data_IF_752138832339
#
_entry.id   IF_752138832339
#
_cell.length_a   1.000
_cell.length_b   1.000
_cell.length_c   1.000
_cell.angle_alpha   90.00
_cell.angle_beta   90.00
_cell.angle_gamma   90.00
#
_symmetry.space_group_name_H-M   'P 1'
#
loop_
_entity.id
_entity.type
_entity.pdbx_description
1 polymer ?
#
# COMPACT_ATOMS: atom_id res chain seq x y z
N UNK A 1 -13.33 -17.03 -13.44
CA UNK A 1 -13.14 -15.89 -12.72
C UNK A 1 -12.43 -15.38 -14.04
N UNK A 2 -12.62 -14.15 -14.69
CA UNK A 2 -11.54 -13.69 -15.53
C UNK A 2 -10.76 -12.88 -14.64
N UNK A 3 -9.44 -13.12 -14.42
CA UNK A 3 -8.73 -12.20 -13.24
C UNK A 3 -8.23 -10.70 -13.84
N UNK A 4 -9.01 -10.74 -15.20
CA UNK A 4 -8.64 -9.00 -15.73
C UNK A 4 -9.67 -8.79 -16.11
N UNK A 5 -11.02 -9.12 -15.21
CA UNK A 5 -12.34 -8.23 -15.66
C UNK A 5 -12.13 -7.10 -15.19
N UNK A 6 -11.87 -6.52 -14.08
CA UNK A 6 -11.42 -5.46 -12.93
C UNK A 6 -10.15 -4.60 -13.05
N UNK A 7 -9.68 -4.48 -14.50
CA UNK A 7 -8.11 -4.00 -14.43
C UNK A 7 -7.49 -2.43 -13.35
N UNK A 8 -9.21 -1.80 -13.41
CA UNK A 8 -9.03 -0.11 -12.97
C UNK A 8 -9.26 -0.42 -11.56
N UNK A 9 -10.47 -1.40 -11.00
CA UNK A 9 -10.32 -1.67 -9.61
C UNK A 9 -11.01 -0.49 -8.92
N UNK A 10 -11.42 -0.30 -7.90
CA UNK A 10 -12.10 0.65 -7.02
C UNK A 10 -11.14 2.01 -6.78
N UNK A 11 -11.94 3.06 -7.22
CA UNK A 11 -10.81 4.45 -6.75
C UNK A 11 -11.61 5.13 -5.68
N UNK A 12 -12.61 4.51 -4.74
CA UNK A 12 -13.48 5.44 -4.14
C UNK A 12 -14.02 4.13 -3.01
N UNK A 13 -14.83 4.35 -1.96
CA UNK A 13 -15.44 3.83 -1.07
C UNK A 13 -17.19 3.47 -1.22
N UNK A 14 -17.10 4.29 -2.58
CA UNK A 14 -18.34 3.83 -2.89
C UNK A 14 -18.70 3.13 -4.59
N UNK A 15 -19.69 1.94 -4.62
CA UNK A 15 -19.38 1.09 -6.04
C UNK A 15 -21.03 1.55 -6.39
N UNK A 16 -21.16 1.29 -7.78
CA UNK A 16 -22.74 1.38 -8.00
C UNK A 16 -22.71 -0.34 -8.53
N UNK A 17 -23.56 -0.97 -7.63
CA UNK A 17 -23.76 -3.01 -8.23
C UNK A 17 -25.15 -2.58 -8.26
N UNK A 18 -25.61 -2.96 -9.81
CA UNK A 18 -26.86 -2.75 -9.67
C UNK A 18 -28.05 -2.11 -9.78
N UNK A 19 -27.51 -1.08 -10.09
CA UNK A 19 -28.00 0.56 -9.66
C UNK A 19 -28.69 0.85 -8.21
N UNK A 20 -27.89 0.50 -7.28
CA UNK A 20 -27.54 0.50 -5.93
C UNK A 20 -26.43 1.20 -5.38
N UNK A 21 -25.89 1.86 -4.69
CA UNK A 21 -25.13 2.83 -4.35
C UNK A 21 -24.30 1.67 -2.92
N UNK A 22 -22.95 0.75 -3.13
CA UNK A 22 -22.69 0.29 -1.49
C UNK A 22 -21.44 0.50 -1.29
N UNK A 23 -21.28 0.47 -0.15
CA UNK A 23 -19.89 1.20 0.62
C UNK A 23 -18.77 -0.12 0.02
N UNK A 24 -17.42 0.93 -0.29
CA UNK A 24 -16.64 -0.33 -0.49
C UNK A 24 -15.12 0.15 0.86
N UNK A 25 -14.76 -0.98 1.35
CA UNK A 25 -13.59 -0.62 1.94
C UNK A 25 -12.00 -0.72 1.46
N UNK A 26 -12.21 -1.40 0.11
CA UNK A 26 -10.64 -2.37 0.07
C UNK A 26 -9.53 -0.96 -0.29
N UNK A 27 -10.00 0.39 -0.78
CA UNK A 27 -9.13 1.30 -0.60
C UNK A 27 -8.39 1.41 0.75
N UNK A 28 -9.29 1.75 1.71
CA UNK A 28 -8.84 1.83 3.03
C UNK A 28 -7.83 0.98 3.70
N UNK A 29 -8.68 -0.87 3.54
CA UNK A 29 -7.80 -2.02 3.70
C UNK A 29 -6.60 -1.97 3.39
N UNK A 30 -6.04 -1.46 1.96
CA UNK A 30 -5.10 -1.76 1.24
C UNK A 30 -4.09 -0.28 1.83
N UNK A 31 -4.69 0.49 2.44
CA UNK A 31 -3.91 1.68 2.76
C UNK A 31 -3.46 0.93 3.90
N UNK A 32 -4.38 1.32 4.97
CA UNK A 32 -4.55 0.21 6.63
C UNK A 32 -3.09 -0.95 6.44
N UNK A 33 -3.39 -1.72 6.02
CA UNK A 33 -2.16 -3.19 5.80
C UNK A 33 -0.86 -2.53 5.60
N UNK A 34 -0.30 -1.66 4.18
CA UNK A 34 0.81 -1.35 3.85
C UNK A 34 1.74 -0.34 5.20
N UNK A 35 0.59 0.15 6.12
CA UNK A 35 1.05 1.16 7.39
C UNK A 35 2.38 0.22 7.95
N UNK A 36 1.30 -0.73 8.76
CA UNK A 36 2.18 -1.10 9.52
C UNK A 36 3.63 -2.15 8.92
N UNK A 37 3.30 -2.65 7.94
CA UNK A 37 4.02 -3.38 7.03
C UNK A 37 5.41 -2.08 6.48
N UNK A 38 5.40 -1.17 6.20
CA UNK A 38 5.97 -0.05 6.07
C UNK A 38 6.97 0.24 6.92
N UNK A 39 6.44 0.45 7.75
CA UNK A 39 7.38 1.12 9.04
C UNK A 39 8.15 -0.41 9.46
N UNK A 40 7.96 -1.73 9.57
CA UNK A 40 8.74 -2.54 10.12
C UNK A 40 9.79 -2.59 9.07
N UNK A 41 9.55 -2.75 8.00
CA UNK A 41 10.68 -2.83 6.56
C UNK A 41 11.61 -1.33 6.97
N UNK A 42 10.90 -0.25 6.83
CA UNK A 42 11.89 1.28 7.13
C UNK A 42 12.75 0.42 8.53
N UNK A 43 11.93 0.10 9.50
CA UNK A 43 12.73 0.01 10.57
C UNK A 43 13.96 -0.86 10.39
N UNK A 44 13.62 -2.46 9.89
CA UNK A 44 14.64 -3.34 9.71
C UNK A 44 15.62 -2.71 8.97
N UNK A 45 15.56 -1.45 7.88
CA UNK A 45 16.66 -1.53 7.05
C UNK A 45 16.83 0.34 7.77
N UNK A 46 17.31 0.68 8.53
CA UNK A 46 16.90 1.79 8.92
C UNK A 46 18.76 2.28 8.64
N UNK A 47 19.72 1.68 8.62
CA UNK A 47 21.07 1.47 8.51
C UNK A 47 21.37 1.89 7.00
N UNK A 48 20.54 1.43 5.69
CA UNK A 48 20.92 1.15 4.26
C UNK A 48 19.67 2.34 4.24
N UNK A 49 18.69 3.02 4.52
CA UNK A 49 18.00 4.24 4.03
C UNK A 49 18.27 5.33 4.51
N UNK A 50 18.91 6.06 5.28
CA UNK A 50 19.24 6.57 6.21
C UNK A 50 18.25 7.73 6.44
N UNK A 51 18.55 8.95 7.50
CA UNK A 51 17.88 9.41 8.38
C UNK A 51 16.78 10.48 7.79
N UNK A 52 16.36 11.17 6.38
CA UNK A 52 15.88 11.93 5.40
C UNK A 52 14.52 11.88 5.30
N UNK A 53 13.47 12.64 6.09
CA UNK A 53 12.04 12.00 5.24
C UNK A 53 11.92 11.64 4.24
N UNK A 54 12.73 12.74 3.38
CA UNK A 54 12.16 12.29 1.80
C UNK A 54 12.75 10.99 1.39
N UNK A 55 13.57 11.10 1.93
CA UNK A 55 14.15 9.23 1.56
C UNK A 55 13.26 8.22 2.19
N UNK A 56 13.24 8.47 3.29
CA UNK A 56 11.98 7.55 3.82
C UNK A 56 10.92 7.30 3.31
N UNK A 57 10.69 8.15 3.30
CA UNK A 57 9.54 8.18 2.02
C UNK A 57 9.17 7.66 0.90
N UNK A 58 10.35 7.98 0.43
CA UNK A 58 10.63 7.36 -0.88
C UNK A 58 11.05 6.17 -1.14
N UNK A 59 11.89 5.51 -0.57
CA UNK A 59 12.47 3.74 -0.32
C UNK A 59 11.19 3.08 0.26
N UNK A 60 10.16 3.49 0.93
CA UNK A 60 9.22 3.26 1.78
C UNK A 60 8.20 2.99 0.25
N UNK A 61 7.36 4.00 -0.17
CA UNK A 61 7.07 4.16 -1.69
C UNK A 61 7.48 3.18 -2.74
N UNK A 62 8.89 3.12 -3.01
CA UNK A 62 9.15 2.34 -4.18
C UNK A 62 9.12 1.10 -3.82
N UNK A 63 9.17 0.42 -2.25
CA UNK A 63 9.29 -0.97 -2.02
C UNK A 63 7.65 -1.43 -1.63
N UNK A 64 6.68 -0.56 -1.67
CA UNK A 64 5.46 -1.10 -1.22
C UNK A 64 4.84 -1.17 -2.83
N UNK A 65 4.97 -0.12 -3.80
CA UNK A 65 5.22 -0.31 -5.15
C UNK A 65 5.60 -1.87 -5.76
N UNK A 66 6.38 -1.96 -5.44
CA UNK A 66 7.49 -3.29 -6.32
C UNK A 66 6.16 -4.14 -5.20
N UNK A 67 5.82 -4.53 -4.18
CA UNK A 67 5.68 -5.46 -3.16
C UNK A 67 4.31 -5.75 -3.91
N UNK A 68 3.29 -4.71 -3.89
CA UNK A 68 1.53 -4.77 -4.08
C UNK A 68 2.05 -5.15 -5.87
N UNK A 69 2.78 -4.53 -6.44
CA UNK A 69 2.98 -5.16 -8.04
C UNK A 69 3.10 -6.85 -8.23
N UNK A 70 3.92 -7.21 -7.28
CA UNK A 70 4.64 -8.82 -6.89
C UNK A 70 3.48 -9.51 -6.23
N UNK A 71 2.34 -8.88 -5.73
CA UNK A 71 1.45 -9.34 -5.19
C UNK A 71 0.24 -9.66 -6.05
N UNK A 72 -0.03 -8.67 -7.30
CA UNK A 72 -1.10 -8.52 -8.16
C UNK A 72 -0.47 -9.64 -9.09
N UNK A 73 0.82 -9.64 -9.28
CA UNK A 73 1.34 -10.25 -10.58
C UNK A 73 0.70 -12.06 -9.97
N UNK A 74 1.50 -11.99 -8.64
CA UNK A 74 1.02 -13.71 -8.10
C UNK A 74 -0.18 -13.98 -8.24
N UNK A 75 -1.39 -13.18 -7.87
CA UNK A 75 -2.74 -13.42 -7.59
C UNK A 75 -3.25 -13.76 -9.15
N UNK A 76 -2.58 -13.02 -10.22
CA UNK A 76 -2.83 -13.27 -11.24
C UNK A 76 -2.46 -14.46 -12.01
N UNK A 77 -0.74 -14.82 -11.82
CA UNK A 77 -0.55 -16.27 -12.04
C UNK A 77 -1.23 -17.35 -11.23
N UNK A 78 -1.25 -16.96 -10.17
CA UNK A 78 -2.36 -18.35 -9.49
C UNK A 78 -3.83 -18.20 -9.56
N UNK A 79 -4.48 -17.49 -9.99
CA UNK A 79 -5.98 -17.38 -10.72
C UNK A 79 -6.23 -17.25 -9.06
N UNK A 80 -6.15 -16.54 -8.16
CA UNK A 80 -6.60 -16.55 -6.81
C UNK A 80 -7.38 -15.23 -6.80
N UNK A 81 -7.36 -14.18 -7.59
CA UNK A 81 -7.89 -12.71 -7.23
C UNK A 81 -7.88 -12.14 -8.94
N UNK A 82 -8.59 -10.89 -8.80
CA UNK A 82 -7.96 -10.13 -10.30
C UNK A 82 -6.97 -8.93 -9.86
N UNK A 83 -6.43 -8.68 -10.95
CA UNK A 83 -5.12 -7.65 -10.80
C UNK A 83 -5.57 -6.40 -10.79
N UNK A 84 -5.49 -5.87 -9.47
CA UNK A 84 -6.53 -4.08 -9.89
C UNK A 84 -5.12 -3.41 -9.55
N UNK A 85 -5.52 -2.39 -10.98
CA UNK A 85 -4.40 -0.94 -10.67
C UNK A 85 -4.90 -0.23 -9.28
N UNK A 86 -6.14 -0.20 -8.77
CA UNK A 86 -6.01 0.73 -7.52
C UNK A 86 -5.27 0.11 -6.04
N UNK A 87 -5.29 -0.85 -6.40
CA UNK A 87 -4.86 -1.84 -5.13
C UNK A 87 -3.22 -1.72 -5.14
N UNK A 88 -2.79 -1.65 -5.87
CA UNK A 88 -1.09 -1.24 -6.50
C UNK A 88 -1.05 0.15 -5.93
N UNK A 89 -2.11 1.46 -6.03
CA UNK A 89 -1.91 2.50 -5.97
C UNK A 89 -2.27 2.56 -4.49
N UNK A 90 -3.10 2.16 -3.85
CA UNK A 90 -3.68 2.64 -2.34
C UNK A 90 -2.60 2.00 -1.28
N UNK A 91 -2.03 0.78 -1.86
CA UNK A 91 -0.85 0.08 -1.29
C UNK A 91 0.19 0.89 -0.97
N UNK A 92 0.25 1.61 -2.01
CA UNK A 92 1.85 2.46 -2.19
C UNK A 92 1.80 3.67 -1.42
N UNK A 93 0.56 4.33 -1.48
CA UNK A 93 0.27 5.26 -0.43
C UNK A 93 0.29 5.22 0.85
N UNK A 94 -0.34 4.07 1.18
CA UNK A 94 -0.12 3.07 2.73
C UNK A 94 1.56 3.37 3.11
N UNK A 95 2.18 2.86 1.96
CA UNK A 95 3.27 2.72 2.16
C UNK A 95 4.34 3.87 2.57
N UNK A 96 4.02 5.21 1.65
CA UNK A 96 4.95 6.20 1.94
C UNK A 96 4.25 6.81 3.50
N UNK A 97 2.70 6.52 3.64
CA UNK A 97 2.34 6.98 4.92
C UNK A 97 2.67 6.00 6.09
N UNK A 98 2.79 4.93 5.66
CA UNK A 98 3.23 4.09 7.37
C UNK A 98 5.56 4.67 7.51
N UNK A 99 6.01 5.01 5.94
CA UNK A 99 7.30 5.59 6.12
C UNK A 99 7.21 7.02 7.21
N UNK A 100 6.43 7.91 6.70
CA UNK A 100 5.86 8.84 8.02
C UNK A 100 6.23 8.82 8.80
N UNK A 101 5.08 7.99 9.14
CA UNK A 101 4.79 7.82 10.57
C UNK A 101 5.81 7.03 11.23
N UNK A 102 6.23 5.98 10.79
CA UNK A 102 8.14 5.72 11.11
C UNK A 102 8.90 6.85 11.60
N UNK A 103 9.61 7.71 10.84
CA UNK A 103 10.11 8.94 10.72
C UNK A 103 9.73 9.63 12.13
N UNK A 104 8.28 9.96 11.89
CA UNK A 104 7.66 10.87 12.81
C UNK A 104 7.86 10.11 14.63
N UNK A 105 7.79 8.76 14.88
CA UNK A 105 7.82 7.96 16.00
C UNK A 105 9.27 8.43 16.39
N UNK A 106 10.32 7.92 15.22
CA UNK A 106 12.03 7.53 15.71
C UNK A 106 12.47 9.21 15.81
N UNK A 107 11.72 10.01 15.53
CA UNK A 107 11.73 11.69 15.47
C UNK A 107 11.78 11.98 17.05
N UNK A 108 10.45 11.72 17.68
CA UNK A 108 9.78 11.82 18.94
C UNK A 108 10.35 10.60 19.91
N UNK A 109 11.06 9.45 19.69
CA UNK A 109 11.96 8.32 20.62
C UNK A 109 13.57 9.70 20.89
N UNK A 110 13.70 10.13 19.99
CA UNK A 110 15.11 10.96 19.84
C UNK A 110 14.87 12.48 20.94
N UNK A 111 14.03 12.99 20.90
CA UNK A 111 13.64 13.80 21.84
C UNK A 111 13.25 14.01 23.42
N UNK A 112 13.43 12.28 23.44
CA UNK A 112 12.51 11.65 25.12
C UNK A 112 14.60 11.40 25.13
#
# INVERSE_FOLDING_TARGET
MNPLSDVMGGWGIWETVNGERQLTTECIENVIMMVPFSAVVMWTFEEKIGKGWKKIVWYSGKIAFCFSLTIEMLQLLLRLGTFQLSDIFYNTVGGMIGGLMYYGIMKARKRL
#
